data_IF_560408285539
#
_entry.id   IF_560408285539
#
_cell.length_a   1.000
_cell.length_b   1.000
_cell.length_c   1.000
_cell.angle_alpha   90.00
_cell.angle_beta   90.00
_cell.angle_gamma   90.00
#
_symmetry.space_group_name_H-M   'P 1'
#
loop_
_entity.id
_entity.type
_entity.pdbx_description
1 polymer ?
#
# COMPACT_ATOMS: atom_id res chain seq x y z
N UNK A 1 -7.91 -3.26 -6.78
CA UNK A 1 -7.49 -1.25 -6.55
C UNK A 1 -8.71 -1.17 -5.82
N UNK A 2 -8.46 0.52 -5.35
CA UNK A 2 -9.91 0.65 -4.59
C UNK A 2 -11.02 1.42 -5.49
N UNK A 3 -10.51 1.82 -6.83
CA UNK A 3 -11.50 2.04 -7.96
C UNK A 3 -11.99 1.00 -8.73
N UNK A 4 -11.45 -0.16 -8.72
CA UNK A 4 -12.21 -1.46 -9.15
C UNK A 4 -13.47 -1.85 -7.98
N UNK A 5 -13.28 -1.85 -7.09
CA UNK A 5 -14.18 -1.62 -5.57
C UNK A 5 -15.31 -0.81 -6.08
N UNK A 6 -14.96 1.02 -5.83
CA UNK A 6 -15.92 1.78 -6.55
C UNK A 6 -16.78 1.79 -7.08
N UNK A 7 -16.20 0.70 -9.07
CA UNK A 7 -16.95 0.44 -9.75
C UNK A 7 -17.94 -0.19 -9.84
N UNK A 8 -17.11 -1.66 -9.26
CA UNK A 8 -18.07 -2.61 -8.55
C UNK A 8 -19.57 -2.06 -7.56
N UNK A 9 -19.44 -1.17 -6.30
CA UNK A 9 -20.41 -0.79 -5.64
C UNK A 9 -21.26 0.36 -6.32
N UNK A 10 -20.96 1.20 -7.35
CA UNK A 10 -21.73 2.12 -8.41
C UNK A 10 -22.52 0.73 -9.15
N UNK A 11 -22.31 -0.15 -9.61
CA UNK A 11 -22.87 -1.58 -11.03
C UNK A 11 -23.77 -2.06 -10.06
N UNK A 12 -23.69 -2.27 -8.71
CA UNK A 12 -24.60 -2.54 -7.93
C UNK A 12 -25.56 -1.99 -6.98
N UNK A 13 -25.42 -0.65 -7.61
CA UNK A 13 -26.48 0.35 -6.50
C UNK A 13 -26.00 1.38 -5.48
N UNK A 14 -24.41 1.34 -5.39
CA UNK A 14 -24.24 2.09 -4.02
C UNK A 14 -23.50 2.89 -4.39
N UNK A 15 -23.42 4.15 -4.08
CA UNK A 15 -22.93 5.63 -4.22
C UNK A 15 -21.47 5.79 -3.78
N UNK A 16 -20.38 5.20 -4.55
CA UNK A 16 -18.91 5.15 -3.69
C UNK A 16 -18.78 6.72 -3.72
N UNK A 17 -17.52 7.23 -2.55
CA UNK A 17 -16.90 8.28 -2.95
C UNK A 17 -15.79 8.38 -3.05
N UNK A 18 -14.54 8.18 -3.81
CA UNK A 18 -13.12 7.84 -4.15
C UNK A 18 -12.74 9.15 -3.91
N UNK A 19 -11.71 8.81 -2.77
CA UNK A 19 -10.73 9.76 -2.08
C UNK A 19 -8.98 9.48 -3.00
N UNK A 20 -8.75 9.99 -3.68
CA UNK A 20 -7.36 9.90 -4.17
C UNK A 20 -6.16 10.60 -3.66
N UNK A 21 -5.11 10.25 -2.56
CA UNK A 21 -4.22 11.03 -2.18
C UNK A 21 -3.62 11.63 -3.57
N UNK A 22 -3.33 11.19 -4.99
CA UNK A 22 -2.65 12.12 -5.62
C UNK A 22 -3.16 13.17 -6.07
N UNK A 23 -2.52 14.11 -6.36
CA UNK A 23 -2.64 15.36 -7.11
C UNK A 23 -3.71 15.18 -8.32
N UNK A 24 -3.39 14.51 -9.40
CA UNK A 24 -4.05 14.58 -10.34
C UNK A 24 -3.54 12.60 -10.49
N UNK A 25 -4.28 11.67 -11.74
CA UNK A 25 -3.80 10.23 -11.73
C UNK A 25 -5.16 9.79 -13.09
N UNK A 26 -4.64 9.68 -14.01
CA UNK A 26 -4.91 9.20 -15.32
C UNK A 26 -4.48 7.82 -15.36
N UNK A 27 -5.73 7.20 -16.05
CA UNK A 27 -5.60 5.31 -15.82
C UNK A 27 -7.06 4.83 -16.48
N UNK A 28 -6.67 3.47 -17.68
CA UNK A 28 -7.89 3.58 -17.80
C UNK A 28 -9.41 3.55 -16.75
N UNK A 29 -8.76 2.77 -15.29
CA UNK A 29 -9.73 2.16 -14.37
C UNK A 29 -10.60 3.78 -14.05
N UNK A 30 -9.62 4.88 -14.08
CA UNK A 30 -10.09 6.22 -13.11
C UNK A 30 -10.98 6.57 -14.66
N UNK A 31 -10.59 6.63 -15.52
CA UNK A 31 -11.44 6.94 -17.29
C UNK A 31 -12.71 6.62 -16.89
N UNK A 32 -13.09 4.68 -16.56
CA UNK A 32 -13.99 4.56 -16.66
C UNK A 32 -14.76 4.52 -15.35
N UNK A 33 -14.50 4.82 -13.86
CA UNK A 33 -14.72 5.44 -12.92
C UNK A 33 -15.29 7.00 -13.13
N UNK A 34 -15.03 7.75 -13.63
CA UNK A 34 -15.90 8.81 -14.50
C UNK A 34 -17.47 8.90 -14.90
N UNK A 35 -16.93 8.15 -16.22
CA UNK A 35 -17.89 7.49 -17.22
C UNK A 35 -19.38 7.04 -16.14
N UNK A 36 -18.82 6.54 -14.71
CA UNK A 36 -20.06 5.86 -14.37
C UNK A 36 -20.08 7.19 -13.23
N UNK A 37 -20.27 8.58 -13.50
CA UNK A 37 -20.13 9.08 -12.28
C UNK A 37 -19.86 9.00 -11.04
N UNK A 38 -18.45 8.24 -10.71
CA UNK A 38 -18.15 7.78 -9.49
C UNK A 38 -17.75 9.50 -9.12
N UNK A 39 -18.15 10.07 -7.87
CA UNK A 39 -17.38 11.23 -7.40
C UNK A 39 -16.19 10.87 -6.95
N UNK A 40 -15.09 11.53 -7.04
CA UNK A 40 -13.77 11.18 -7.29
C UNK A 40 -13.03 13.29 -6.56
N UNK A 41 -12.34 12.72 -5.55
CA UNK A 41 -11.60 14.17 -4.77
C UNK A 41 -10.11 13.37 -5.13
N UNK A 42 -9.70 14.09 -5.85
CA UNK A 42 -8.06 14.21 -6.01
C UNK A 42 -7.26 15.15 -4.33
N UNK A 43 -6.30 14.84 -4.28
CA UNK A 43 -5.74 15.19 -2.92
C UNK A 43 -6.07 15.43 -1.88
N UNK A 44 -7.48 14.22 -1.45
CA UNK A 44 -8.32 14.03 -0.07
C UNK A 44 -7.95 12.82 0.49
N UNK A 45 -8.33 13.32 1.83
CA UNK A 45 -8.03 11.72 2.61
C UNK A 45 -8.62 11.86 4.24
N UNK A 46 -9.18 10.85 4.07
CA UNK A 46 -9.79 10.68 5.14
C UNK A 46 -9.43 10.96 7.06
N UNK A 47 -9.66 11.78 7.77
CA UNK A 47 -9.03 12.31 8.67
C UNK A 47 -9.41 12.11 10.17
N UNK A 48 -10.59 11.12 10.47
CA UNK A 48 -11.22 11.04 10.93
C UNK A 48 -12.56 10.26 10.96
N UNK A 49 -12.55 9.05 11.18
CA UNK A 49 -14.62 8.21 11.60
C UNK A 49 -15.21 8.82 12.72
N UNK A 50 -16.30 9.02 12.53
CA UNK A 50 -17.33 9.10 13.09
C UNK A 50 -18.28 8.26 13.57
N UNK A 51 -19.31 7.97 14.59
CA UNK A 51 -20.34 7.45 14.97
C UNK A 51 -19.61 6.83 16.22
N UNK A 52 -20.67 5.90 16.68
CA UNK A 52 -20.08 5.12 18.04
C UNK A 52 -20.26 3.75 17.63
N UNK A 53 -21.67 2.79 17.34
CA UNK A 53 -21.35 1.43 17.12
C UNK A 53 -21.35 1.30 15.68
N UNK A 54 -21.62 1.96 14.85
CA UNK A 54 -20.75 1.85 13.48
C UNK A 54 -20.72 3.41 13.09
N UNK A 55 -19.86 3.52 12.15
CA UNK A 55 -19.45 4.62 11.31
C UNK A 55 -20.84 5.55 10.86
N UNK A 56 -20.89 6.75 10.37
CA UNK A 56 -22.43 7.42 10.45
C UNK A 56 -21.83 8.28 9.15
N UNK A 57 -20.68 8.83 9.29
CA UNK A 57 -19.91 9.98 8.85
C UNK A 57 -18.40 10.21 8.74
N UNK A 58 -17.76 10.44 8.11
CA UNK A 58 -16.25 10.53 7.86
C UNK A 58 -15.53 12.02 7.36
N UNK A 59 -15.41 12.77 8.38
CA UNK A 59 -14.47 14.00 8.33
C UNK A 59 -13.33 13.89 7.42
N UNK A 60 -12.88 14.39 5.78
CA UNK A 60 -12.38 14.50 4.96
C UNK A 60 -11.63 15.53 4.97
N UNK A 61 -10.40 15.70 4.19
CA UNK A 61 -9.43 17.01 4.10
C UNK A 61 -9.24 16.81 2.97
N UNK A 62 -8.63 18.06 2.58
CA UNK A 62 -7.59 18.01 1.56
C UNK A 62 -6.05 18.21 1.88
N UNK A 63 -5.26 17.72 1.31
CA UNK A 63 -3.74 17.25 1.50
C UNK A 63 -2.69 18.49 0.44
N UNK A 64 -2.11 19.16 0.97
CA UNK A 64 -0.92 19.75 0.76
C UNK A 64 -0.11 18.81 -0.27
N UNK A 65 0.49 19.56 -1.60
CA UNK A 65 1.28 18.93 -2.61
C UNK A 65 2.44 18.04 -1.57
N UNK A 66 2.84 18.78 -0.65
CA UNK A 66 4.56 17.95 0.13
C UNK A 66 3.38 17.15 1.17
N UNK A 67 2.52 16.75 1.22
CA UNK A 67 1.40 15.43 1.76
C UNK A 67 1.89 15.81 3.81
N UNK A 68 2.18 16.93 3.99
CA UNK A 68 2.57 17.18 5.68
C UNK A 68 1.77 18.05 6.30
N UNK A 69 0.57 18.77 5.09
CA UNK A 69 -1.13 19.79 5.81
C UNK A 69 -1.86 19.35 5.49
N UNK A 70 -3.27 19.14 5.93
CA UNK A 70 -4.16 19.30 5.42
C UNK A 70 -5.07 20.99 5.87
N UNK A 71 -6.09 20.94 4.69
CA UNK A 71 -6.77 22.07 4.32
C UNK A 71 -7.96 21.23 4.57
N UNK A 72 -9.61 22.60 4.24
CA UNK A 72 -10.38 22.46 3.91
C UNK A 72 -11.35 21.52 4.65
N UNK A 73 -11.41 21.04 5.87
CA UNK A 73 -11.44 19.77 6.37
C UNK A 73 -13.47 19.99 6.18
N UNK A 74 -14.46 19.06 5.50
CA UNK A 74 -15.27 19.12 5.52
C UNK A 74 -16.40 17.51 5.92
N UNK A 75 -16.99 17.57 6.46
CA UNK A 75 -17.92 15.98 7.14
C UNK A 75 -18.80 15.27 5.99
N UNK A 76 -18.57 14.28 5.83
CA UNK A 76 -19.27 13.55 4.93
C UNK A 76 -20.29 12.59 5.60
N UNK A 77 -21.33 12.46 5.33
CA UNK A 77 -21.79 11.07 5.92
C UNK A 77 -22.01 9.68 4.73
N UNK A 78 -21.51 8.53 6.04
CA UNK A 78 -21.16 7.54 4.78
C UNK A 78 -21.28 6.33 6.24
N UNK A 79 -21.88 5.15 6.13
CA UNK A 79 -21.86 3.88 6.61
C UNK A 79 -20.53 3.20 6.60
N UNK A 80 -19.91 2.63 5.54
CA UNK A 80 -18.97 2.21 5.44
C UNK A 80 -17.08 3.53 5.00
N UNK A 81 -16.26 2.51 5.32
CA UNK A 81 -15.26 3.44 4.89
C UNK A 81 -14.41 2.55 4.36
N UNK A 82 -13.83 2.03 2.94
CA UNK A 82 -13.01 1.24 2.31
C UNK A 82 -11.62 1.93 2.39
N UNK A 83 -10.49 1.13 2.75
CA UNK A 83 -9.22 1.41 2.61
C UNK A 83 -8.22 0.61 1.74
N UNK A 84 -7.98 1.68 0.64
CA UNK A 84 -6.96 0.77 -0.40
C UNK A 84 -5.92 1.00 -0.53
N UNK A 85 -5.14 0.64 0.46
CA UNK A 85 -3.50 0.94 0.86
C UNK A 85 -2.45 0.33 0.06
N UNK A 86 -1.55 0.11 0.73
CA UNK A 86 -0.16 0.04 0.01
C UNK A 86 -0.08 -1.86 -0.25
N UNK A 87 1.03 -2.10 -1.32
CA UNK A 87 0.84 -3.72 -1.50
C UNK A 87 2.66 -3.94 -0.52
N UNK A 88 2.37 -4.24 0.48
CA UNK A 88 3.96 -5.10 1.19
C UNK A 88 4.30 -6.14 0.77
N UNK A 89 5.52 -6.43 0.74
CA UNK A 89 6.32 -7.76 0.14
C UNK A 89 6.10 -8.75 1.50
N UNK A 90 5.14 -10.16 1.12
CA UNK A 90 5.35 -11.27 2.12
C UNK A 90 6.35 -12.05 2.28
N UNK A 91 7.29 -11.52 2.79
CA UNK A 91 8.60 -11.89 3.07
C UNK A 91 8.59 -13.44 4.54
N UNK A 92 7.72 -13.60 5.00
CA UNK A 92 7.62 -14.66 5.89
C UNK A 92 8.10 -16.14 5.69
N UNK A 93 8.10 -16.92 4.15
CA UNK A 93 9.06 -17.81 4.12
C UNK A 93 10.48 -17.87 3.73
N UNK A 94 10.87 -16.51 3.03
CA UNK A 94 12.27 -16.55 2.91
C UNK A 94 13.06 -16.26 4.30
N UNK A 95 12.62 -15.54 5.22
CA UNK A 95 12.93 -15.44 6.43
C UNK A 95 12.95 -16.66 7.46
N UNK A 96 12.08 -17.62 7.19
CA UNK A 96 11.59 -18.86 8.03
C UNK A 96 13.33 -19.96 6.76
N UNK A 97 13.54 -19.74 6.09
CA UNK A 97 14.26 -20.77 5.15
C UNK A 97 16.34 -19.92 5.60
N UNK A 98 15.92 -18.76 6.55
CA UNK A 98 17.17 -18.05 7.44
C UNK A 98 17.31 -17.17 6.02
N UNK A 99 16.75 -16.82 5.21
CA UNK A 99 16.87 -15.30 4.17
C UNK A 99 17.30 -14.08 5.30
N UNK A 100 18.47 -13.65 5.00
CA UNK A 100 18.64 -12.05 5.38
C UNK A 100 17.28 -10.88 4.70
N UNK A 101 17.01 -10.31 5.23
CA UNK A 101 15.76 -9.28 5.03
C UNK A 101 16.50 -7.78 4.83
N UNK A 102 16.42 -6.90 4.23
CA UNK A 102 17.12 -5.28 3.53
C UNK A 102 16.04 -4.47 3.67
N UNK A 103 16.40 -3.52 4.02
CA UNK A 103 14.88 -2.18 4.07
C UNK A 103 15.14 -1.66 2.30
N UNK A 104 14.35 -1.69 1.43
CA UNK A 104 13.92 -0.93 -0.02
C UNK A 104 13.18 0.26 0.25
N UNK A 105 14.54 1.24 0.15
CA UNK A 105 13.72 2.96 0.04
C UNK A 105 12.71 3.30 -1.04
N UNK A 106 13.00 2.40 -1.65
CA UNK A 106 11.70 2.89 -3.03
C UNK A 106 10.39 2.22 -3.31
N UNK A 107 10.31 1.27 -2.41
CA UNK A 107 8.65 1.01 -1.57
C UNK A 107 8.62 1.08 -0.60
N UNK A 108 9.53 1.45 0.64
CA UNK A 108 9.34 1.31 1.99
C UNK A 108 8.85 0.29 2.70
N UNK A 109 9.69 -0.61 1.87
CA UNK A 109 9.67 -2.17 2.41
C UNK A 109 10.52 -3.15 3.11
N UNK A 110 10.67 -3.98 4.16
CA UNK A 110 11.48 -5.04 3.79
C UNK A 110 11.55 -6.10 2.76
N UNK A 111 12.44 -6.52 1.92
CA UNK A 111 12.50 -7.36 0.92
C UNK A 111 13.40 -8.40 1.22
N UNK A 112 13.30 -9.84 0.46
CA UNK A 112 14.80 -10.53 1.11
C UNK A 112 16.05 -9.96 0.32
N UNK A 113 17.01 -10.99 1.12
CA UNK A 113 18.34 -10.13 0.60
C UNK A 113 18.98 -11.28 0.40
N UNK A 114 19.98 -11.78 0.95
CA UNK A 114 20.39 -13.18 0.99
C UNK A 114 20.07 -14.61 1.47
N UNK A 115 20.13 -15.28 1.13
CA UNK A 115 19.68 -16.48 1.18
C UNK A 115 20.87 -17.65 1.93
N UNK A 116 20.55 -18.44 3.05
CA UNK A 116 21.31 -19.09 3.32
C UNK A 116 21.31 -20.83 2.83
N UNK A 117 20.01 -20.83 2.17
CA UNK A 117 19.86 -22.01 1.07
C UNK A 117 20.06 -21.69 -0.06
N UNK A 118 19.42 -22.65 -1.30
CA UNK A 118 19.73 -23.11 -2.26
C UNK A 118 17.90 -22.33 -2.67
N UNK A 119 17.68 -21.06 -2.46
CA UNK A 119 16.31 -21.03 -3.11
C UNK A 119 16.07 -19.46 -3.41
N UNK A 120 15.36 -19.18 -4.02
CA UNK A 120 15.00 -17.91 -4.60
C UNK A 120 13.88 -17.56 -4.86
N UNK A 121 14.04 -16.05 -4.08
CA UNK A 121 12.17 -15.69 -4.40
C UNK A 121 12.14 -14.45 -4.90
N UNK A 122 10.66 -14.78 -5.61
CA UNK A 122 10.66 -13.62 -6.95
C UNK A 122 8.92 -13.21 -6.71
N UNK A 123 9.03 -12.55 -7.60
CA UNK A 123 7.48 -11.82 -8.15
C UNK A 123 7.26 -10.51 -6.54
N UNK A 124 5.93 -10.47 -6.52
CA UNK A 124 5.22 -9.91 -4.93
C UNK A 124 6.49 -9.79 -3.18
N UNK A 125 6.73 -10.97 -3.50
CA UNK A 125 7.83 -11.30 -2.00
C UNK A 125 8.83 -10.41 -2.15
N UNK A 126 9.62 -9.88 -3.81
CA UNK A 126 10.45 -9.31 -4.28
C UNK A 126 10.32 -7.77 -3.58
N UNK A 127 8.84 -7.25 -4.06
CA UNK A 127 8.34 -6.19 -4.24
C UNK A 127 8.06 -5.98 -5.32
N UNK A 128 8.07 -6.74 -5.71
CA UNK A 128 7.97 -6.49 -7.47
C UNK A 128 6.21 -6.40 -7.80
N UNK A 129 5.43 -5.63 -8.44
CA UNK A 129 4.31 -5.65 -7.88
C UNK A 129 3.25 -5.74 -9.30
N UNK A 130 3.62 -5.54 -10.24
CA UNK A 130 3.12 -5.87 -11.68
C UNK A 130 3.41 -7.44 -12.08
N UNK A 131 2.77 -7.52 -12.69
CA UNK A 131 2.57 -8.79 -13.73
C UNK A 131 4.07 -8.98 -14.71
N UNK A 132 4.28 -8.18 -15.47
CA UNK A 132 5.02 -7.48 -16.30
C UNK A 132 6.42 -8.49 -16.21
N UNK A 133 6.73 -7.82 -14.98
CA UNK A 133 8.33 -7.37 -14.37
C UNK A 133 8.14 -8.97 -13.54
N UNK A 134 6.87 -9.33 -12.85
CA UNK A 134 7.08 -10.39 -11.78
C UNK A 134 7.25 -11.82 -13.57
N UNK A 135 6.32 -12.06 -14.36
CA UNK A 135 6.70 -12.98 -15.51
C UNK A 135 8.05 -12.78 -15.86
N UNK A 136 8.85 -11.72 -16.56
CA UNK A 136 10.14 -11.12 -16.89
C UNK A 136 11.15 -11.82 -15.49
N UNK A 137 10.81 -11.30 -14.99
CA UNK A 137 12.38 -11.73 -13.38
C UNK A 137 12.01 -13.33 -13.05
N UNK A 138 10.75 -14.39 -13.48
CA UNK A 138 10.36 -15.64 -12.93
C UNK A 138 11.12 -16.03 -14.12
N UNK A 139 11.04 -16.21 -15.60
CA UNK A 139 11.58 -16.68 -16.66
C UNK A 139 12.71 -16.32 -16.85
N UNK A 140 13.52 -15.52 -16.53
CA UNK A 140 14.86 -15.08 -16.39
C UNK A 140 15.66 -15.81 -15.15
N UNK A 141 15.18 -16.23 -13.81
CA UNK A 141 15.58 -16.84 -13.04
C UNK A 141 15.42 -18.26 -13.21
N UNK A 142 14.47 -18.76 -13.57
CA UNK A 142 13.93 -20.23 -14.08
C UNK A 142 14.65 -20.43 -15.01
N UNK A 143 15.64 -19.90 -16.33
CA UNK A 143 15.98 -20.48 -17.27
C UNK A 143 17.54 -20.46 -16.31
N UNK A 144 18.08 -19.38 -15.79
CA UNK A 144 19.29 -19.56 -15.11
C UNK A 144 19.13 -20.88 -14.02
N UNK A 145 18.40 -20.99 -13.29
CA UNK A 145 18.74 -22.45 -12.54
C UNK A 145 18.58 -23.39 -13.50
N UNK A 146 17.40 -23.63 -14.41
CA UNK A 146 17.26 -24.22 -15.74
C UNK A 146 18.90 -24.91 -15.82
N UNK A 147 19.70 -24.07 -16.48
CA UNK A 147 21.53 -23.95 -17.40
C UNK A 147 21.74 -24.26 -15.87
N UNK A 148 22.22 -24.46 -14.68
CA UNK A 148 22.62 -24.97 -13.16
C UNK A 148 22.41 -26.47 -13.37
N UNK A 149 21.21 -26.75 -13.09
CA UNK A 149 20.82 -28.17 -13.25
C UNK A 149 21.42 -29.35 -14.28
N UNK A 150 20.93 -28.67 -15.15
CA UNK A 150 21.00 -29.37 -17.06
C UNK A 150 22.32 -29.22 -17.67
N UNK A 151 22.83 -28.18 -17.55
CA UNK A 151 23.80 -27.69 -18.18
C UNK A 151 23.29 -27.23 -19.65
N UNK A 152 22.25 -27.45 -19.81
CA UNK A 152 21.25 -26.97 -21.14
C UNK A 152 20.72 -25.41 -21.23
N UNK A 153 20.70 -25.25 -22.40
CA UNK A 153 20.23 -23.39 -22.45
C UNK A 153 18.73 -23.81 -22.92
N UNK A 154 17.86 -23.11 -22.34
CA UNK A 154 16.20 -23.15 -22.45
C UNK A 154 16.08 -22.26 -23.01
N UNK A 155 15.99 -21.66 -24.34
CA UNK A 155 15.00 -20.35 -24.16
C UNK A 155 13.56 -20.47 -24.56
N UNK A 156 13.08 -20.11 -24.00
CA UNK A 156 11.67 -20.14 -23.47
C UNK A 156 11.52 -18.36 -23.40
N UNK A 157 10.16 -18.48 -23.99
CA UNK A 157 10.11 -16.46 -24.48
C UNK A 157 9.42 -16.10 -23.57
N UNK A 158 9.75 -15.19 -22.36
CA UNK A 158 8.86 -14.48 -21.58
C UNK A 158 7.23 -14.36 -22.14
N UNK A 159 5.99 -14.28 -21.82
CA UNK A 159 4.74 -14.14 -22.46
C UNK A 159 4.76 -12.67 -22.25
N UNK A 160 4.09 -11.65 -23.34
CA UNK A 160 3.96 -10.53 -23.19
C UNK A 160 2.45 -10.13 -22.62
N UNK A 161 2.54 -9.35 -21.68
CA UNK A 161 1.54 -8.55 -20.86
C UNK A 161 1.13 -7.70 -21.70
N UNK A 162 -0.17 -7.44 -22.04
CA UNK A 162 -1.52 -6.33 -22.77
C UNK A 162 -1.55 -5.03 -22.13
N UNK A 163 -1.78 -5.24 -20.39
CA UNK A 163 -2.05 -4.49 -19.79
C UNK A 163 -0.86 -4.15 -19.02
N UNK A 164 -0.36 -2.71 -19.51
CA UNK A 164 0.79 -1.97 -18.55
C UNK A 164 0.17 -1.37 -16.75
N UNK A 165 0.25 -2.01 -16.00
CA UNK A 165 0.28 -0.94 -14.55
C UNK A 165 1.17 -0.42 -14.35
N UNK A 166 1.28 1.06 -14.28
CA UNK A 166 2.51 1.54 -13.65
C UNK A 166 2.49 0.97 -11.95
N UNK A 167 3.56 0.60 -12.00
CA UNK A 167 4.36 0.83 -10.65
C UNK A 167 4.98 1.39 -9.60
N UNK A 168 4.58 3.13 -9.96
CA UNK A 168 4.46 3.97 -9.02
C UNK A 168 4.02 4.19 -7.84
N UNK A 169 4.39 4.32 -7.01
CA UNK A 169 3.73 4.19 -5.47
C UNK A 169 4.04 5.45 -5.27
N UNK A 170 2.89 5.95 -4.40
CA UNK A 170 3.11 7.40 -3.98
C UNK A 170 2.66 7.07 -2.95
N UNK A 171 3.77 7.44 -2.02
CA UNK A 171 4.25 6.82 -0.40
C UNK A 171 3.47 8.06 0.46
N UNK A 172 2.46 7.52 1.08
CA UNK A 172 1.68 8.45 1.96
C UNK A 172 1.61 7.25 3.15
N UNK A 173 2.23 7.30 4.08
CA UNK A 173 2.27 6.42 5.26
C UNK A 173 1.21 7.19 6.79
N UNK A 174 1.71 8.09 6.73
CA UNK A 174 0.83 8.94 8.24
C UNK A 174 -0.03 9.84 7.62
N UNK A 175 -1.16 10.13 8.05
CA UNK A 175 -2.47 11.25 7.47
C UNK A 175 -1.95 12.07 8.61
N UNK A 176 -1.54 13.79 7.83
CA UNK A 176 -1.07 14.82 8.84
C UNK A 176 -2.32 15.31 9.87
N UNK A 177 -2.28 15.24 11.07
CA UNK A 177 -3.43 16.33 11.65
C UNK A 177 -3.47 17.65 11.67
N UNK A 178 -5.06 17.91 11.93
CA UNK A 178 -5.68 19.50 11.73
C UNK A 178 -4.96 19.71 13.20
N UNK A 179 -4.28 21.20 13.19
CA UNK A 179 -4.46 22.13 14.42
C UNK A 179 -4.93 21.84 15.26
N UNK A 180 -4.96 22.03 16.53
CA UNK A 180 -5.69 21.75 17.60
C UNK A 180 -6.63 19.84 18.16
N UNK A 181 -6.61 19.54 17.10
CA UNK A 181 -7.20 18.25 17.11
C UNK A 181 -6.01 17.17 16.95
N UNK A 182 -6.69 16.30 18.05
CA UNK A 182 -5.85 14.73 18.29
C UNK A 182 -6.76 13.80 18.11
N UNK A 183 -6.70 13.38 16.62
CA UNK A 183 -7.29 12.36 16.55
C UNK A 183 -6.20 10.98 16.80
N UNK A 184 -6.96 9.45 17.04
CA UNK A 184 -6.38 8.34 17.16
C UNK A 184 -5.55 8.22 15.41
N UNK A 185 -4.37 7.58 15.73
CA UNK A 185 -3.82 6.76 14.28
C UNK A 185 -3.76 5.84 14.76
N UNK A 186 -4.19 4.48 14.55
CA UNK A 186 -3.81 3.81 14.94
C UNK A 186 -2.48 2.84 13.86
N UNK A 187 -1.80 2.17 14.76
CA UNK A 187 -0.83 1.15 14.53
C UNK A 187 -1.42 -0.33 13.98
N UNK A 188 -1.73 -0.64 15.53
CA UNK A 188 -2.42 -2.08 15.38
C UNK A 188 -3.79 -1.68 16.34
N UNK A 189 -4.47 -2.25 15.86
CA UNK A 189 -6.12 -1.98 16.56
C UNK A 189 -6.13 -3.29 17.64
N UNK A 190 -5.65 -4.36 17.29
CA UNK A 190 -5.44 -5.31 18.34
C UNK A 190 -4.85 -5.05 19.95
N UNK A 191 -4.06 -4.52 19.77
CA UNK A 191 -3.40 -3.68 20.91
C UNK A 191 -3.72 -2.40 21.03
N UNK A 192 -4.09 -1.56 20.62
CA UNK A 192 -4.50 -0.40 20.58
C UNK A 192 -3.47 0.83 20.63
N UNK A 193 -2.55 0.38 19.59
CA UNK A 193 -1.16 0.84 19.74
C UNK A 193 -1.44 1.97 18.99
N UNK A 194 -1.46 3.15 18.77
CA UNK A 194 -2.01 4.81 18.09
C UNK A 194 0.20 5.03 17.65
N UNK A 195 -0.03 6.08 16.67
CA UNK A 195 1.48 6.73 16.05
C UNK A 195 1.71 7.78 17.22
N UNK A 196 0.68 7.99 18.07
CA UNK A 196 1.40 9.15 19.22
C UNK A 196 2.29 8.06 20.35
N UNK A 197 1.96 6.67 20.82
CA UNK A 197 3.02 5.88 21.61
C UNK A 197 4.34 5.62 20.61
N UNK A 198 4.38 5.21 19.44
CA UNK A 198 5.64 5.21 19.07
C UNK A 198 6.65 7.11 19.05
N UNK A 199 5.80 8.15 18.53
CA UNK A 199 6.29 9.48 19.11
C UNK A 199 6.44 9.43 20.28
N UNK A 200 5.79 8.89 21.29
CA UNK A 200 6.38 9.23 22.87
C UNK A 200 7.82 8.44 23.08
N UNK A 201 7.96 7.32 22.39
CA UNK A 201 8.87 5.64 23.26
C UNK A 201 9.93 6.71 22.19
N UNK A 202 9.96 7.35 21.06
CA UNK A 202 11.17 8.05 20.38
C UNK A 202 11.32 9.25 20.82
N UNK A 203 10.63 9.54 21.52
CA UNK A 203 10.99 10.70 22.62
C UNK A 203 11.69 10.80 23.70
N UNK A 204 11.27 9.66 24.18
CA UNK A 204 12.35 9.01 25.78
C UNK A 204 13.45 8.04 25.29
N UNK A 205 13.79 8.03 24.14
CA UNK A 205 14.90 8.15 23.35
C UNK A 205 15.09 5.85 22.74
N UNK A 206 14.25 5.73 22.90
CA UNK A 206 13.68 4.43 22.10
C UNK A 206 14.32 4.42 21.00
N UNK A 207 14.81 3.57 20.24
CA UNK A 207 15.64 3.96 19.03
C UNK A 207 15.07 2.60 17.97
N UNK A 208 15.62 1.64 18.91
CA UNK A 208 15.23 -0.43 18.67
C UNK A 208 13.95 -0.26 18.29
N UNK A 209 13.54 -1.21 17.07
CA UNK A 209 12.09 -1.55 17.34
C UNK A 209 11.84 -2.26 18.28
N UNK A 210 13.16 -3.05 18.20
CA UNK A 210 12.45 -4.33 19.70
C UNK A 210 12.01 -3.90 20.88
N UNK A 211 13.11 -2.23 21.28
CA UNK A 211 12.38 -1.97 22.27
C UNK A 211 11.28 -1.45 22.28
N UNK A 212 11.23 -0.41 21.25
CA UNK A 212 9.80 0.40 21.08
C UNK A 212 8.77 -0.69 21.39
N UNK A 213 8.68 -1.78 20.54
CA UNK A 213 7.60 -2.81 20.86
C UNK A 213 7.34 -2.89 22.45
N UNK A 214 8.41 -3.43 23.18
CA UNK A 214 8.40 -3.42 24.62
C UNK A 214 7.85 -2.03 25.45
N UNK A 215 7.85 -1.24 25.18
CA UNK A 215 7.59 0.16 25.60
C UNK A 215 6.21 0.31 25.91
#
# INVERSE_FOLDING_TARGET
SGYETAIEFKKNGVDPIVLDTRKDASSEIIKQAKELKINIKFSYVVVAAKGYKKVNSADIARISDNKKNISNIENIKCDCICVSGFWTPTIHLASQSGNKTQFNEEIDAFVPSHSKQKETTLGSATGVFTLEETLKTSFEKGNEISKQITNKENKVSVPTVIEKISSKHDKFWCVPLPKGKNYKRFLDFQNDVAVSDIQLALREGYRSIEHVKRY
#
